data_IF_999835114289
#
_entry.id   IF_999835114289
#
_cell.length_a   1.000
_cell.length_b   1.000
_cell.length_c   1.000
_cell.angle_alpha   90.00
_cell.angle_beta   90.00
_cell.angle_gamma   90.00
#
_symmetry.space_group_name_H-M   'P 1'
#
loop_
_entity.id
_entity.type
_entity.pdbx_description
1 polymer ?
#
# COMPACT_ATOMS: atom_id res chain seq x y z
N UNK A 1 -29.53 -4.04 23.14
CA UNK A 1 -28.81 -2.87 22.70
C UNK A 1 -27.94 -3.10 23.52
N UNK A 2 -26.68 -2.52 23.12
CA UNK A 2 -25.26 -3.17 23.88
C UNK A 2 -25.00 -1.60 24.33
N UNK A 3 -24.57 -1.15 25.39
CA UNK A 3 -24.64 -0.12 26.09
C UNK A 3 -22.71 0.65 25.26
N UNK A 4 -22.79 2.01 25.51
CA UNK A 4 -21.48 2.79 25.06
C UNK A 4 -19.98 2.03 25.87
N UNK A 5 -20.36 1.64 27.18
CA UNK A 5 -19.26 0.81 27.89
C UNK A 5 -19.28 -0.78 26.73
N UNK A 6 -20.70 -1.49 26.95
CA UNK A 6 -20.52 -2.33 26.32
C UNK A 6 -20.02 -2.86 24.51
N UNK A 7 -20.08 -2.15 23.99
CA UNK A 7 -19.25 -1.82 22.95
C UNK A 7 -18.13 -1.11 22.89
N UNK A 8 -17.56 -0.63 23.97
CA UNK A 8 -16.23 -0.52 24.32
C UNK A 8 -15.59 -1.89 24.69
N UNK A 9 -15.81 -2.40 25.67
CA UNK A 9 -15.48 -3.57 26.10
C UNK A 9 -15.72 -4.76 24.82
N UNK A 10 -16.68 -4.96 24.04
CA UNK A 10 -16.47 -5.87 22.90
C UNK A 10 -15.22 -5.29 22.04
N UNK A 11 -14.92 -4.26 21.68
CA UNK A 11 -13.54 -3.90 21.11
C UNK A 11 -12.77 -4.09 21.38
N UNK A 12 -12.24 -4.32 22.53
CA UNK A 12 -11.06 -4.80 23.53
C UNK A 12 -11.37 -6.51 23.42
N UNK A 13 -12.41 -6.65 23.79
CA UNK A 13 -12.54 -8.61 24.00
C UNK A 13 -12.15 -9.13 22.59
N UNK A 14 -12.58 -8.60 21.61
CA UNK A 14 -11.95 -8.99 20.02
C UNK A 14 -10.78 -8.68 19.78
N UNK A 15 -9.72 -8.05 20.41
CA UNK A 15 -8.34 -7.85 20.08
C UNK A 15 -7.89 -8.90 20.96
N UNK A 16 -8.39 -9.11 21.77
CA UNK A 16 -7.79 -10.73 22.83
C UNK A 16 -8.12 -11.77 22.09
N UNK A 17 -9.10 -11.72 21.69
CA UNK A 17 -9.35 -13.49 20.84
C UNK A 17 -8.89 -13.48 19.90
N UNK A 18 -8.57 -12.30 18.97
CA UNK A 18 -7.62 -12.63 17.55
C UNK A 18 -6.31 -12.65 17.74
N UNK A 19 -5.93 -11.92 18.99
CA UNK A 19 -4.16 -12.64 19.45
C UNK A 19 -4.19 -13.68 19.57
N UNK A 20 -5.47 -14.03 20.71
CA UNK A 20 -5.40 -15.37 21.56
C UNK A 20 -5.41 -16.70 20.17
N UNK A 21 -6.01 -16.36 18.85
CA UNK A 21 -6.17 -17.53 18.13
C UNK A 21 -4.96 -17.02 17.04
N UNK A 22 -4.24 -15.90 16.75
CA UNK A 22 -2.86 -15.78 16.60
C UNK A 22 -2.33 -16.90 16.89
N UNK A 23 -1.75 -16.80 18.11
CA UNK A 23 -0.95 -17.89 18.81
C UNK A 23 -1.12 -19.11 19.08
N UNK A 24 -2.30 -19.26 19.31
CA UNK A 24 -2.62 -20.69 18.86
C UNK A 24 -2.61 -21.36 17.38
N UNK A 25 -2.84 -20.55 16.31
CA UNK A 25 -2.14 -20.82 14.88
C UNK A 25 -0.98 -21.05 14.70
N UNK A 26 0.15 -20.01 15.42
CA UNK A 26 1.26 -20.02 15.45
C UNK A 26 1.78 -21.30 16.41
N UNK A 27 1.38 -21.67 17.12
CA UNK A 27 2.07 -22.97 17.87
C UNK A 27 1.55 -24.01 17.29
N UNK A 28 0.09 -24.50 16.70
CA UNK A 28 -0.67 -25.25 16.17
C UNK A 28 0.50 -25.79 14.83
N UNK A 29 0.75 -24.51 13.89
CA UNK A 29 1.69 -24.73 12.25
C UNK A 29 2.82 -25.46 13.01
N UNK A 30 3.31 -25.43 14.28
CA UNK A 30 4.26 -25.76 14.27
C UNK A 30 4.56 -27.64 14.24
N UNK A 31 3.16 -28.39 14.28
CA UNK A 31 2.91 -29.65 14.32
C UNK A 31 2.79 -30.12 12.57
N UNK A 32 2.72 -29.09 11.37
CA UNK A 32 1.87 -29.20 10.40
C UNK A 32 2.85 -29.05 9.22
N UNK A 33 4.22 -28.42 9.37
CA UNK A 33 5.11 -28.19 8.40
C UNK A 33 4.45 -27.44 7.07
N UNK A 34 3.49 -26.20 7.65
CA UNK A 34 3.40 -25.31 6.50
C UNK A 34 4.40 -24.54 6.77
N UNK A 35 4.24 -23.49 6.32
CA UNK A 35 5.44 -22.14 5.83
C UNK A 35 3.77 -21.18 6.02
N UNK A 36 4.22 -20.21 6.93
CA UNK A 36 3.20 -19.15 7.08
C UNK A 36 3.55 -18.00 7.09
N UNK A 37 3.44 -16.89 6.57
CA UNK A 37 4.33 -15.77 6.12
C UNK A 37 2.95 -14.73 5.31
N UNK A 38 3.00 -13.17 6.21
CA UNK A 38 2.19 -12.26 5.52
C UNK A 38 2.67 -11.38 5.59
N UNK A 39 2.33 -10.56 4.35
CA UNK A 39 3.07 -9.14 4.16
C UNK A 39 1.24 -8.15 4.20
N UNK A 40 1.42 -7.00 4.34
CA UNK A 40 0.78 -6.17 4.12
C UNK A 40 1.61 -4.58 3.65
N UNK A 41 0.72 -4.58 2.48
CA UNK A 41 1.04 -3.16 1.60
C UNK A 41 0.56 -2.61 1.16
N UNK A 42 0.80 -1.38 1.10
CA UNK A 42 0.19 0.13 -0.25
C UNK A 42 -0.03 -0.69 -1.59
N UNK A 43 -0.48 -0.23 -2.22
CA UNK A 43 -1.00 -1.07 -3.83
C UNK A 43 -0.18 -1.07 -4.97
N UNK A 44 1.38 -1.52 -4.43
CA UNK A 44 2.09 -1.54 -5.04
C UNK A 44 2.04 -2.97 -5.92
N UNK A 45 1.87 -2.84 -7.53
CA UNK A 45 2.11 -4.07 -8.64
C UNK A 45 3.51 -4.71 -8.40
N UNK A 46 4.71 -3.79 -7.99
CA UNK A 46 5.96 -4.69 -8.03
C UNK A 46 5.92 -5.56 -6.56
N UNK A 47 4.74 -5.14 -5.47
CA UNK A 47 5.22 -5.88 -4.35
C UNK A 47 4.32 -7.63 -4.33
N UNK A 48 3.34 -7.19 -5.47
CA UNK A 48 2.55 -8.68 -6.00
C UNK A 48 3.49 -9.38 -6.52
N UNK A 49 4.28 -8.57 -7.35
CA UNK A 49 5.34 -9.69 -8.43
C UNK A 49 6.81 -10.27 -7.37
N UNK A 50 7.12 -9.27 -6.17
CA UNK A 50 7.98 -9.84 -5.56
C UNK A 50 7.59 -11.41 -4.91
N UNK A 51 6.48 -10.70 -4.28
CA UNK A 51 5.76 -12.14 -3.40
C UNK A 51 5.39 -13.11 -4.49
N UNK A 52 5.09 -13.19 -5.66
CA UNK A 52 4.67 -14.25 -6.78
C UNK A 52 6.45 -14.98 -6.83
N UNK A 53 7.91 -13.88 -6.93
CA UNK A 53 8.76 -14.43 -7.54
C UNK A 53 9.42 -14.83 -5.93
N UNK A 54 8.95 -14.80 -5.01
CA UNK A 54 9.15 -15.09 -3.47
C UNK A 54 8.88 -16.89 -2.97
N UNK A 55 7.66 -17.14 -3.51
CA UNK A 55 6.84 -18.29 -3.50
C UNK A 55 7.68 -19.50 -4.55
N UNK A 56 7.66 -18.68 -6.12
CA UNK A 56 8.13 -19.30 -7.15
C UNK A 56 9.84 -20.29 -6.58
N UNK A 57 10.45 -18.96 -6.00
CA UNK A 57 11.85 -19.05 -5.97
C UNK A 57 12.36 -19.89 -4.42
N UNK A 58 10.85 -20.28 -3.55
CA UNK A 58 11.41 -20.39 -2.47
C UNK A 58 11.35 -22.26 -2.16
N UNK A 59 10.97 -23.05 -2.84
CA UNK A 59 10.61 -24.61 -3.18
C UNK A 59 10.19 -25.64 -1.98
N UNK A 60 9.07 -24.23 -1.63
CA UNK A 60 8.30 -24.74 -0.45
C UNK A 60 6.64 -25.68 -1.30
N UNK A 61 6.48 -26.70 -1.00
CA UNK A 61 5.58 -27.63 -1.85
C UNK A 61 4.16 -26.97 -0.64
N UNK A 62 4.13 -26.54 0.57
CA UNK A 62 2.82 -26.41 1.68
C UNK A 62 3.40 -25.08 2.15
N UNK A 63 2.58 -23.86 1.87
CA UNK A 63 2.34 -23.13 2.28
C UNK A 63 1.12 -22.09 2.57
N UNK A 64 0.97 -21.28 3.41
CA UNK A 64 -0.04 -20.68 3.84
C UNK A 64 0.33 -19.08 4.26
N UNK A 65 0.13 -18.63 3.37
CA UNK A 65 0.66 -16.73 2.97
C UNK A 65 -0.50 -16.01 2.65
N UNK A 66 -0.38 -14.74 3.05
CA UNK A 66 -1.35 -14.00 3.24
C UNK A 66 -0.14 -12.57 2.54
N UNK A 67 -0.96 -12.14 1.43
CA UNK A 67 -0.84 -10.67 0.86
C UNK A 67 -2.11 -9.79 0.67
N UNK A 68 -1.79 -8.71 1.83
CA UNK A 68 -3.13 -7.61 2.02
C UNK A 68 -2.44 -6.13 1.08
N UNK A 69 -3.44 -5.95 0.31
CA UNK A 69 -3.34 -4.41 -0.22
C UNK A 69 -4.16 -3.70 0.50
N UNK A 70 -3.60 -2.91 1.40
CA UNK A 70 -4.57 -1.96 2.59
C UNK A 70 -3.71 -0.54 2.64
N UNK A 71 -4.54 -0.04 3.75
CA UNK A 71 -4.01 1.30 4.03
C UNK A 71 -3.30 1.32 4.67
N UNK A 72 -2.52 2.71 4.60
CA UNK A 72 -0.90 2.77 5.00
C UNK A 72 -1.04 2.84 6.71
N UNK A 73 -2.30 3.50 7.50
CA UNK A 73 -2.62 3.37 9.03
C UNK A 73 -2.26 1.74 8.91
N UNK A 74 -3.52 0.92 8.04
CA UNK A 74 -3.82 -0.90 8.58
C UNK A 74 -2.26 -1.39 8.27
N UNK A 75 -1.59 -1.18 7.53
CA UNK A 75 -0.41 -1.69 7.17
C UNK A 75 0.87 -1.88 8.57
N UNK A 76 1.36 -0.37 9.01
CA UNK A 76 1.54 -0.27 10.05
C UNK A 76 0.90 -1.12 11.71
N UNK A 77 -0.87 -0.90 11.73
CA UNK A 77 -1.39 -1.94 12.48
C UNK A 77 -1.06 -3.42 12.59
N UNK A 78 -1.30 -4.14 11.21
CA UNK A 78 -1.07 -5.00 10.99
C UNK A 78 0.22 -5.43 11.45
N UNK A 79 1.20 -4.77 11.07
CA UNK A 79 2.78 -5.24 11.91
C UNK A 79 2.87 -5.25 12.96
N UNK A 80 2.57 -4.29 13.66
CA UNK A 80 2.64 -3.82 15.34
C UNK A 80 1.98 -4.78 16.22
N UNK A 81 0.64 -5.23 15.10
CA UNK A 81 0.19 -6.56 16.05
C UNK A 81 0.36 -7.96 15.36
N UNK A 82 1.21 -8.21 14.58
CA UNK A 82 2.20 -9.45 14.36
C UNK A 82 0.92 -10.20 13.44
N UNK A 83 -0.27 -9.23 12.60
CA UNK A 83 -1.14 -10.06 11.29
C UNK A 83 0.09 -10.04 10.49
N UNK A 84 0.73 -9.13 10.06
CA UNK A 84 1.84 -9.03 8.80
C UNK A 84 3.35 -9.13 9.16
N UNK A 85 4.41 -9.93 8.31
CA UNK A 85 5.79 -10.02 9.31
C UNK A 85 6.42 -8.74 8.75
N UNK A 86 5.95 -8.56 7.39
CA UNK A 86 6.54 -7.45 6.51
C UNK A 86 5.24 -5.86 6.29
N UNK A 87 5.57 -4.84 6.24
CA UNK A 87 4.38 -4.15 5.84
C UNK A 87 5.47 -3.26 4.68
N UNK A 88 4.83 -2.66 3.75
CA UNK A 88 5.79 -2.00 2.65
C UNK A 88 4.75 -0.71 2.46
N UNK A 89 5.68 0.03 2.74
CA UNK A 89 5.06 1.75 2.46
C UNK A 89 6.26 2.78 1.97
N UNK A 90 5.40 4.02 1.90
CA UNK A 90 6.82 4.81 1.40
C UNK A 90 6.86 5.94 2.18
N UNK A 91 8.07 6.53 2.31
CA UNK A 91 8.33 8.26 3.30
C UNK A 91 8.20 9.46 1.90
N UNK A 92 7.76 10.57 2.45
CA UNK A 92 8.43 11.77 1.72
C UNK A 92 8.49 12.67 2.88
N UNK A 93 9.95 13.94 2.42
CA UNK A 93 9.44 14.92 3.11
C UNK A 93 8.08 15.28 3.95
N UNK A 94 7.12 15.02 3.26
CA UNK A 94 5.87 15.97 3.97
C UNK A 94 5.26 14.25 4.54
N UNK A 95 5.26 13.52 4.91
CA UNK A 95 4.81 12.55 5.26
C UNK A 95 5.86 11.34 6.44
N UNK A 96 6.59 11.89 6.22
CA UNK A 96 8.03 11.07 7.06
C UNK A 96 7.79 11.84 8.86
N UNK A 97 7.53 12.85 9.10
CA UNK A 97 7.45 12.95 10.23
C UNK A 97 6.19 12.60 11.45
N UNK A 98 5.53 12.15 10.33
CA UNK A 98 4.26 11.39 11.39
C UNK A 98 4.44 9.74 11.18
N UNK A 99 4.62 9.35 10.06
CA UNK A 99 5.08 8.04 10.32
C UNK A 99 5.96 7.25 10.66
N UNK A 100 7.14 8.30 10.34
CA UNK A 100 8.22 7.73 11.76
C UNK A 100 8.08 7.62 13.04
N UNK A 101 7.12 8.70 13.39
CA UNK A 101 6.73 8.70 14.71
C UNK A 101 5.84 7.69 14.93
N UNK A 102 4.83 7.01 14.11
CA UNK A 102 3.84 6.49 14.63
C UNK A 102 4.85 4.78 14.70
N UNK A 103 5.41 4.84 13.68
CA UNK A 103 6.45 3.30 13.28
C UNK A 103 7.40 3.18 14.59
N UNK A 104 7.77 4.21 15.30
CA UNK A 104 8.66 4.11 16.42
C UNK A 104 7.67 3.87 17.66
N UNK A 105 6.79 4.71 17.55
CA UNK A 105 5.70 4.09 18.69
C UNK A 105 5.13 3.32 19.23
N UNK A 106 4.54 2.57 17.64
CA UNK A 106 4.65 1.29 17.88
C UNK A 106 5.72 0.04 17.72
N UNK A 107 6.53 0.31 18.09
CA UNK A 107 8.27 -0.79 17.89
C UNK A 107 8.46 -1.35 17.04
N UNK A 108 8.05 -0.50 15.72
CA UNK A 108 8.83 -1.03 14.32
C UNK A 108 10.00 -0.68 13.97
N UNK A 109 10.69 -0.88 13.07
CA UNK A 109 11.91 -0.32 12.00
C UNK A 109 11.37 -0.12 10.52
N UNK A 110 11.79 0.70 10.15
CA UNK A 110 11.41 0.86 8.61
C UNK A 110 12.92 1.03 8.09
N UNK A 111 13.51 0.37 6.95
CA UNK A 111 14.21 -0.03 6.42
C UNK A 111 14.18 0.21 4.96
N UNK A 112 14.67 1.11 4.38
CA UNK A 112 14.75 1.79 2.84
C UNK A 112 15.02 0.67 2.25
N UNK A 113 13.86 0.16 1.00
CA UNK A 113 14.61 -0.68 -0.29
C UNK A 113 15.00 0.57 -1.67
N UNK A 114 14.62 1.56 -2.12
CA UNK A 114 14.82 2.15 -2.79
C UNK A 114 14.11 3.54 -2.62
N UNK A 115 14.48 4.54 -3.85
CA UNK A 115 14.39 5.68 -3.84
C UNK A 115 13.56 6.05 -5.05
N UNK A 116 12.59 6.69 -5.41
CA UNK A 116 11.75 6.74 -7.01
C UNK A 116 11.69 8.32 -6.69
N UNK A 117 11.07 8.58 -8.05
CA UNK A 117 10.75 9.95 -8.70
C UNK A 117 9.27 9.58 -9.01
N UNK A 118 8.46 10.74 -8.53
CA UNK A 118 7.33 10.70 -9.27
C UNK A 118 6.81 10.58 -10.43
N UNK A 119 5.70 9.72 -10.92
CA UNK A 119 5.32 9.30 -12.49
C UNK A 119 4.19 9.04 -12.13
N UNK A 120 3.28 9.53 -13.49
CA UNK A 120 1.67 9.11 -13.32
C UNK A 120 1.64 7.94 -14.06
N UNK A 121 0.70 7.26 -13.93
CA UNK A 121 0.25 5.69 -14.55
C UNK A 121 -1.13 6.31 -15.02
N UNK A 122 -1.13 6.04 -16.46
CA UNK A 122 -2.22 6.22 -17.37
C UNK A 122 -2.58 4.80 -18.39
N UNK A 123 -3.56 5.37 -18.99
CA UNK A 123 -3.93 4.36 -19.79
C UNK A 123 -2.96 4.18 -21.27
N UNK A 124 -2.44 3.49 -22.07
CA UNK A 124 -1.50 3.69 -22.87
C UNK A 124 -2.02 4.58 -24.36
N UNK A 125 -3.74 4.84 -24.22
CA UNK A 125 -4.45 5.55 -25.10
C UNK A 125 -4.58 6.91 -24.83
N UNK A 126 -4.35 7.58 -23.70
CA UNK A 126 -4.11 8.79 -23.27
C UNK A 126 -3.83 9.78 -23.98
N UNK A 127 -4.27 10.63 -24.04
CA UNK A 127 -3.69 12.11 -24.79
C UNK A 127 -2.30 12.31 -24.44
N UNK A 128 -1.60 12.00 -23.10
CA UNK A 128 -0.63 12.45 -22.88
C UNK A 128 0.34 10.91 -22.92
N UNK A 129 0.12 9.80 -23.15
CA UNK A 129 0.68 8.42 -23.63
C UNK A 129 2.38 8.72 -23.66
N UNK A 130 2.08 9.60 -25.29
CA UNK A 130 3.81 9.73 -25.83
C UNK A 130 4.75 10.92 -25.51
N UNK A 131 3.87 11.56 -24.14
CA UNK A 131 5.11 12.65 -23.71
C UNK A 131 6.08 11.93 -22.79
N UNK A 132 7.44 12.77 -23.24
CA UNK A 132 8.60 12.11 -22.05
C UNK A 132 8.25 12.77 -20.74
N UNK A 133 7.80 13.39 -20.48
CA UNK A 133 7.49 14.16 -19.23
C UNK A 133 6.55 14.82 -19.17
N UNK A 134 5.67 14.77 -18.02
CA UNK A 134 3.87 15.53 -17.90
C UNK A 134 4.12 16.62 -16.52
N UNK A 135 3.78 17.68 -16.59
CA UNK A 135 3.59 18.59 -15.27
C UNK A 135 1.78 18.47 -14.91
N UNK A 136 2.01 19.19 -13.94
CA UNK A 136 0.16 18.63 -12.99
C UNK A 136 -0.05 20.13 -13.85
N UNK A 137 -0.05 21.10 -14.55
CA UNK A 137 -0.63 21.64 -14.79
C UNK A 137 -1.80 21.31 -16.25
N UNK A 138 -0.81 20.44 -16.82
CA UNK A 138 -1.40 19.55 -18.09
C UNK A 138 -2.45 18.26 -17.39
N UNK A 139 -2.22 18.02 -16.31
CA UNK A 139 -3.20 16.74 -15.72
C UNK A 139 -4.41 17.41 -15.68
N UNK A 140 -4.75 19.12 -14.88
CA UNK A 140 -5.78 19.35 -14.46
C UNK A 140 -7.83 19.20 -15.13
N UNK A 141 -7.10 18.90 -16.22
CA UNK A 141 -8.27 18.80 -17.15
C UNK A 141 -8.56 17.06 -16.98
N UNK A 142 -7.91 15.93 -16.35
CA UNK A 142 -8.03 15.20 -16.48
C UNK A 142 -8.89 14.46 -15.14
N UNK A 143 -9.58 13.19 -14.83
CA UNK A 143 -9.93 12.78 -13.30
C UNK A 143 -8.46 12.28 -12.21
N UNK A 144 -8.31 13.07 -11.41
CA UNK A 144 -7.08 12.52 -10.45
C UNK A 144 -8.02 11.11 -9.88
N UNK A 145 -7.66 10.27 -9.72
CA UNK A 145 -7.74 8.64 -9.33
C UNK A 145 -6.72 8.17 -7.88
N UNK A 146 -7.12 8.13 -6.70
CA UNK A 146 -6.29 7.82 -5.75
C UNK A 146 -6.48 6.95 -4.88
N UNK A 147 -6.28 6.31 -3.91
CA UNK A 147 -6.92 5.64 -2.68
C UNK A 147 -7.42 5.82 -1.58
N UNK A 148 -8.43 5.94 -0.93
CA UNK A 148 -8.78 6.11 0.16
C UNK A 148 -8.08 5.51 1.45
N UNK A 149 -8.30 6.27 2.25
CA UNK A 149 -6.83 6.15 3.59
C UNK A 149 -8.38 5.99 4.90
N UNK A 150 -9.57 5.12 4.37
CA UNK A 150 -10.94 4.87 5.45
C UNK A 150 -10.73 5.85 6.87
N UNK A 151 -11.10 5.22 7.88
CA UNK A 151 -11.05 6.83 9.11
C UNK A 151 -9.76 7.35 9.60
N UNK A 152 -8.53 6.57 8.79
CA UNK A 152 -7.44 7.33 9.25
C UNK A 152 -7.29 8.28 7.55
N UNK A 153 -7.97 9.29 6.83
CA UNK A 153 -7.56 9.85 5.94
C UNK A 153 -7.30 11.20 6.53
N UNK A 154 -6.09 11.08 6.20
CA UNK A 154 -5.47 11.94 6.30
C UNK A 154 -4.34 12.15 5.46
N UNK A 155 -3.89 13.61 4.39
CA UNK A 155 -2.96 13.25 3.67
C UNK A 155 -1.56 12.61 3.83
N UNK A 156 -1.26 12.55 5.44
CA UNK A 156 -0.26 12.31 5.62
C UNK A 156 0.07 10.31 5.39
N UNK A 157 -1.48 10.26 5.51
CA UNK A 157 -1.65 8.51 5.02
C UNK A 157 -1.75 8.08 3.41
N UNK A 158 -1.51 9.14 2.50
CA UNK A 158 -2.07 9.14 1.23
C UNK A 158 -0.80 8.20 0.48
N UNK A 159 -1.44 7.21 -0.31
CA UNK A 159 -0.46 6.43 -1.26
C UNK A 159 0.48 6.76 -2.31
N UNK A 160 -0.36 8.52 -2.92
CA UNK A 160 0.23 9.38 -3.28
C UNK A 160 1.40 9.96 -3.19
N UNK A 161 2.54 10.63 -3.89
CA UNK A 161 2.99 11.98 -3.45
C UNK A 161 2.19 13.46 -4.24
N UNK A 162 2.27 14.46 -3.52
CA UNK A 162 1.19 15.74 -3.69
C UNK A 162 -0.29 15.38 -3.42
N UNK A 163 0.00 14.33 -2.50
CA UNK A 163 -1.54 14.31 -2.12
C UNK A 163 -2.33 15.59 -1.58
N UNK A 164 -2.01 16.86 -1.33
CA UNK A 164 -2.15 17.86 -0.75
C UNK A 164 -2.76 18.74 -1.71
N UNK A 165 -2.58 18.66 -3.00
CA UNK A 165 -2.79 19.39 -4.22
C UNK A 165 -4.13 19.34 -4.48
N UNK A 166 -4.98 20.41 -4.44
CA UNK A 166 -6.49 20.26 -4.67
C UNK A 166 -6.64 19.97 -5.83
N UNK A 167 -7.01 19.50 -7.10
CA UNK A 167 -7.83 18.63 -8.04
C UNK A 167 -9.12 18.65 -8.52
N UNK A 168 -9.51 19.38 -9.42
CA UNK A 168 -11.06 19.61 -9.80
C UNK A 168 -11.73 18.54 -10.01
N UNK A 169 -11.14 17.44 -10.09
CA UNK A 169 -11.99 16.11 -10.34
C UNK A 169 -10.77 15.19 -9.68
N UNK A 170 -11.91 14.39 -8.65
CA UNK A 170 -10.74 13.52 -7.97
C UNK A 170 -12.03 12.54 -7.66
N UNK A 171 -11.35 11.25 -8.04
CA UNK A 171 -12.44 10.09 -7.42
C UNK A 171 -11.32 8.91 -6.36
N UNK A 172 -11.76 8.63 -5.44
CA UNK A 172 -11.06 7.78 -4.17
C UNK A 172 -11.66 6.65 -4.43
N UNK A 173 -10.50 5.51 -4.67
CA UNK A 173 -11.17 4.37 -4.99
C UNK A 173 -10.60 3.33 -3.80
N UNK A 174 -11.08 1.85 -3.38
CA UNK A 174 -10.32 1.08 -2.26
C UNK A 174 -9.33 -0.20 -3.17
N UNK A 175 -9.72 -0.62 -4.44
CA UNK A 175 -8.77 -1.74 -4.75
C UNK A 175 -7.80 -1.11 -6.67
N UNK A 176 -7.14 -1.63 -6.91
CA UNK A 176 -5.98 -1.52 -7.84
C UNK A 176 -6.83 -1.82 -9.40
N UNK A 177 -7.83 -2.59 -9.10
CA UNK A 177 -8.45 -3.28 -10.33
C UNK A 177 -9.35 -2.07 -10.45
N UNK A 178 -10.42 -1.42 -9.56
CA UNK A 178 -10.86 -0.27 -9.77
C UNK A 178 -10.34 1.24 -9.96
N UNK A 179 -9.02 0.88 -9.83
CA UNK A 179 -8.41 2.10 -9.80
C UNK A 179 -7.80 2.13 -11.46
N UNK A 180 -7.33 0.68 -11.98
CA UNK A 180 -7.14 0.65 -13.53
C UNK A 180 -8.42 0.48 -14.79
N UNK A 181 -9.39 0.57 -14.09
CA UNK A 181 -11.11 0.76 -14.93
C UNK A 181 -10.94 2.19 -15.24
N UNK A 182 -10.85 2.70 -14.22
CA UNK A 182 -10.90 4.29 -13.71
C UNK A 182 -10.22 4.75 -14.66
N UNK A 183 -9.16 4.39 -14.71
CA UNK A 183 -7.93 5.05 -15.47
C UNK A 183 -7.88 4.94 -16.57
N UNK A 184 -8.25 3.48 -17.62
CA UNK A 184 -8.57 3.50 -18.88
C UNK A 184 -9.72 3.93 -19.22
N UNK A 185 -11.29 4.23 -18.73
CA UNK A 185 -12.36 4.36 -19.14
C UNK A 185 -12.38 5.87 -18.60
N UNK A 186 -12.06 6.73 -18.04
CA UNK A 186 -12.30 7.77 -17.81
C UNK A 186 -10.97 9.16 -18.71
N UNK A 187 -9.70 8.40 -18.72
CA UNK A 187 -8.39 9.03 -19.67
C UNK A 187 -8.05 9.49 -18.15
N UNK A 188 -7.80 8.85 -17.25
CA UNK A 188 -7.70 9.25 -15.38
C UNK A 188 -5.98 9.01 -15.49
N UNK A 189 -5.80 9.65 -13.93
CA UNK A 189 -4.09 9.26 -13.97
C UNK A 189 -4.49 9.21 -12.36
N UNK A 190 -3.27 8.23 -12.16
CA UNK A 190 -2.57 8.42 -10.28
C UNK A 190 -0.99 8.22 -10.37
N UNK A 191 -0.85 9.43 -9.22
CA UNK A 191 0.52 9.44 -9.07
C UNK A 191 1.10 8.45 -8.42
N UNK A 192 2.19 7.71 -8.70
CA UNK A 192 3.22 6.78 -8.03
C UNK A 192 4.38 6.58 -8.30
N UNK A 193 5.50 5.66 -7.54
CA UNK A 193 6.83 5.55 -8.10
C UNK A 193 7.26 5.31 -9.34
N UNK A 194 6.48 5.19 -10.42
CA UNK A 194 7.09 4.86 -11.79
C UNK A 194 7.25 3.44 -12.25
N UNK A 195 7.69 2.99 -10.87
CA UNK A 195 7.93 1.31 -11.10
C UNK A 195 6.40 0.37 -11.54
N UNK A 196 6.29 -0.09 -12.46
CA UNK A 196 5.15 -0.65 -12.63
C UNK A 196 5.70 -2.23 -13.37
N UNK A 197 5.09 -3.43 -13.47
CA UNK A 197 5.70 -4.57 -13.91
C UNK A 197 4.67 -4.89 -14.69
N UNK A 198 4.92 -4.67 -16.21
CA UNK A 198 4.24 -5.20 -17.38
C UNK A 198 3.69 -6.39 -17.48
N UNK A 199 4.20 -7.69 -16.84
CA UNK A 199 4.05 -8.76 -16.80
C UNK A 199 2.39 -8.86 -16.22
N UNK A 200 2.42 -8.34 -14.28
CA UNK A 200 1.46 -8.44 -13.94
C UNK A 200 0.37 -7.38 -14.10
N UNK A 201 0.72 -6.24 -14.52
CA UNK A 201 -0.01 -5.16 -15.63
C UNK A 201 -1.10 -4.94 -16.37
N UNK A 202 0.13 -6.06 -17.13
CA UNK A 202 -0.66 -5.98 -18.83
C UNK A 202 -0.22 -4.21 -19.39
N UNK A 203 -0.50 -4.87 -20.39
CA UNK A 203 0.12 -3.48 -21.23
C UNK A 203 -0.59 -2.36 -21.48
N UNK A 204 -1.34 -1.98 -20.67
CA UNK A 204 -2.58 -1.03 -21.01
C UNK A 204 -2.35 0.09 -19.99
N UNK A 205 -1.32 -0.27 -19.05
CA UNK A 205 -1.05 0.94 -18.42
C UNK A 205 -0.10 1.18 -18.52
N UNK A 206 0.54 3.06 -18.29
CA UNK A 206 2.30 2.84 -18.73
C UNK A 206 2.32 3.73 -17.82
N UNK A 207 3.32 4.09 -16.97
CA UNK A 207 4.31 4.89 -16.73
C UNK A 207 4.74 6.74 -16.83
N UNK A 208 4.47 7.35 -16.74
CA UNK A 208 5.20 8.41 -17.76
C UNK A 208 5.74 9.57 -16.51
N UNK A 209 7.12 10.04 -16.70
CA UNK A 209 7.83 10.83 -15.43
C UNK A 209 6.79 12.03 -15.38
N UNK A 210 6.96 12.68 -14.00
CA UNK A 210 5.96 14.16 -13.73
C UNK A 210 6.92 14.29 -13.75
N UNK A 211 6.84 16.28 -14.50
CA UNK A 211 8.27 17.02 -13.83
C UNK A 211 8.48 18.06 -13.01
N UNK A 212 7.20 17.99 -11.79
CA UNK A 212 7.33 18.17 -10.25
C UNK A 212 8.30 17.78 -9.68
N UNK A 213 9.57 18.28 -9.13
CA UNK A 213 10.33 17.72 -8.17
C UNK A 213 9.76 16.71 -6.84
N UNK A 214 10.18 15.51 -6.51
CA UNK A 214 9.74 14.71 -5.40
C UNK A 214 10.80 13.71 -5.27
N UNK A 215 10.48 13.46 -3.73
CA UNK A 215 11.38 11.81 -3.64
C UNK A 215 10.33 10.99 -2.82
N UNK A 216 10.31 9.80 -3.37
CA UNK A 216 9.65 8.55 -2.54
C UNK A 216 10.56 7.48 -2.08
N UNK A 217 10.96 7.64 -0.52
CA UNK A 217 11.43 6.32 0.01
C UNK A 217 10.67 5.27 0.11
N UNK A 218 10.94 4.07 -0.76
CA UNK A 218 10.37 2.99 -0.37
C UNK A 218 10.81 2.04 0.19
N UNK A 219 10.24 0.90 1.21
CA UNK A 219 10.37 0.41 1.92
C UNK A 219 9.70 -0.11 2.63
N UNK A 220 10.46 -1.38 3.79
CA UNK A 220 9.38 -1.80 4.60
C UNK A 220 9.53 -1.56 5.95
N UNK A 221 8.44 -2.00 6.53
CA UNK A 221 8.53 -2.08 7.70
C UNK A 221 8.52 -3.37 8.61
N UNK A 222 9.24 -3.73 9.90
CA UNK A 222 9.77 -4.70 10.49
C UNK A 222 8.78 -4.52 12.09
N UNK A 223 8.69 -5.95 12.38
CA UNK A 223 8.63 -5.49 14.34
C UNK A 223 9.58 -5.91 15.05
N UNK A 224 10.22 -5.24 15.89
CA UNK A 224 11.10 -5.28 16.61
C UNK A 224 11.46 -6.54 17.26
N UNK A 225 10.25 -6.85 17.75
CA UNK A 225 10.08 -8.28 18.47
C UNK A 225 10.33 -9.48 17.99
N UNK A 226 10.24 -9.29 16.75
CA UNK A 226 10.52 -10.44 15.71
C UNK A 226 12.49 -11.10 15.43
#
# INVERSE_FOLDING_TARGET
TVSKEGERFLGYARQVLEQAALLEEQYKSQSGGKKQFSVSTQHYSFAVNAFVELLKGAGIDQYDVSLRETQTYEIIDDVAHMKSEIGLLFYNDFNRPVLEKLIHTNELTFTELFTAHPHIFIGKNHPLANKDVVSMDELEKYPYISFEQGDHNSFYFSEEIFSTVVRPKHIRVRDRASLFSLLLGLDGYTVSSGVIDEEVNGENIISVPLAEEGLMHIGYITNNKM
#
